data_IF_604767562846
#
_entry.id   IF_604767562846
#
_cell.length_a   1.000
_cell.length_b   1.000
_cell.length_c   1.000
_cell.angle_alpha   90.00
_cell.angle_beta   90.00
_cell.angle_gamma   90.00
#
_symmetry.space_group_name_H-M   'P 1'
#
loop_
_entity.id
_entity.type
_entity.pdbx_description
1 polymer ?
#
# COMPACT_ATOMS: atom_id res chain seq x y z
N UNK A 1 -11.28 -4.62 -24.58
CA UNK A 1 -9.91 -3.31 -24.43
C UNK A 1 -10.66 -2.15 -24.55
N UNK A 2 -10.88 -0.93 -23.60
CA UNK A 2 -12.10 0.14 -23.51
C UNK A 2 -10.62 1.49 -24.13
N UNK A 3 -11.71 2.09 -24.79
CA UNK A 3 -11.07 3.42 -25.01
C UNK A 3 -11.87 4.33 -24.25
N UNK A 4 -10.54 5.19 -23.36
CA UNK A 4 -10.89 6.49 -22.59
C UNK A 4 -11.18 7.37 -23.04
N UNK A 5 -12.48 8.18 -22.86
CA UNK A 5 -12.19 9.64 -23.38
C UNK A 5 -12.84 10.53 -22.89
N UNK A 6 -11.93 11.37 -22.87
CA UNK A 6 -11.56 12.98 -21.67
C UNK A 6 -12.44 14.08 -23.17
N UNK A 7 -13.21 14.85 -22.39
CA UNK A 7 -14.52 15.96 -22.72
C UNK A 7 -13.28 17.05 -23.07
N UNK A 8 -13.36 18.43 -24.15
CA UNK A 8 -12.79 19.03 -24.76
C UNK A 8 -12.48 19.88 -23.27
N UNK A 9 -13.10 19.66 -22.42
CA UNK A 9 -12.17 20.72 -20.78
C UNK A 9 -11.32 19.88 -20.21
N UNK A 10 -10.94 18.71 -21.00
CA UNK A 10 -10.26 17.03 -20.49
C UNK A 10 -10.74 16.90 -19.22
N UNK A 11 -11.64 16.97 -18.58
CA UNK A 11 -12.45 16.30 -17.73
C UNK A 11 -12.65 14.66 -18.33
N UNK A 12 -12.90 13.75 -17.54
CA UNK A 12 -12.80 12.50 -17.92
C UNK A 12 -14.84 12.08 -18.08
N UNK A 13 -14.58 11.13 -19.28
CA UNK A 13 -15.93 10.78 -19.62
C UNK A 13 -15.65 9.06 -19.25
N UNK A 14 -17.24 8.92 -19.94
CA UNK A 14 -17.26 6.98 -19.51
C UNK A 14 -16.37 7.06 -21.00
N UNK A 15 -15.34 5.38 -20.77
CA UNK A 15 -14.68 4.62 -21.47
C UNK A 15 -16.11 3.99 -23.02
N UNK A 16 -15.34 3.82 -23.57
CA UNK A 16 -16.25 3.00 -25.04
C UNK A 16 -15.33 1.79 -25.42
N UNK A 17 -16.09 1.15 -25.62
CA UNK A 17 -15.38 -0.28 -26.91
C UNK A 17 -16.05 0.04 -27.99
N UNK A 18 -16.35 0.95 -28.71
CA UNK A 18 -16.96 1.38 -30.39
C UNK A 18 -16.06 1.95 -30.66
N UNK A 19 -14.67 0.89 -30.82
CA UNK A 19 -13.41 1.28 -31.63
C UNK A 19 -13.59 1.84 -33.03
N UNK A 20 -14.61 1.39 -34.23
CA UNK A 20 -15.02 1.50 -35.24
C UNK A 20 -15.32 3.65 -35.71
N UNK A 21 -16.48 4.02 -34.04
CA UNK A 21 -16.43 5.31 -33.73
C UNK A 21 -15.03 6.35 -33.45
N UNK A 22 -14.48 5.55 -32.53
CA UNK A 22 -12.84 6.50 -32.44
C UNK A 22 -11.93 6.76 -33.43
N UNK A 23 -11.79 5.46 -34.17
CA UNK A 23 -11.36 5.96 -35.79
C UNK A 23 -11.59 6.92 -36.38
N UNK A 24 -13.32 6.55 -36.45
CA UNK A 24 -13.97 8.22 -37.45
C UNK A 24 -13.60 9.26 -36.93
N UNK A 25 -13.85 9.41 -35.45
CA UNK A 25 -13.55 10.70 -34.58
C UNK A 25 -12.13 11.06 -35.05
N UNK A 26 -11.35 10.54 -35.02
CA UNK A 26 -9.61 10.60 -35.17
C UNK A 26 -9.25 10.96 -36.41
N UNK A 27 -10.01 10.01 -37.70
CA UNK A 27 -9.91 10.42 -39.05
C UNK A 27 -10.71 11.79 -39.19
N UNK A 28 -11.69 12.31 -38.47
CA UNK A 28 -12.41 13.47 -38.91
C UNK A 28 -11.38 14.15 -38.14
N UNK A 29 -10.94 14.06 -37.67
CA UNK A 29 -9.98 15.43 -36.67
C UNK A 29 -11.00 16.16 -35.29
N UNK A 30 -12.06 15.12 -34.86
CA UNK A 30 -12.86 15.18 -34.01
C UNK A 30 -12.24 14.67 -32.75
N UNK A 31 -11.46 14.33 -32.61
CA UNK A 31 -11.00 14.13 -31.26
C UNK A 31 -9.06 13.97 -31.77
N UNK A 32 -8.77 13.82 -30.83
CA UNK A 32 -6.98 13.40 -30.37
C UNK A 32 -6.51 12.44 -29.86
N UNK A 33 -5.39 11.51 -29.65
CA UNK A 33 -4.71 11.08 -28.50
C UNK A 33 -4.25 11.66 -27.80
N UNK A 34 -4.36 11.61 -26.87
CA UNK A 34 -3.55 11.77 -25.47
C UNK A 34 -2.73 11.25 -24.64
N UNK A 35 -3.10 9.74 -24.60
CA UNK A 35 -2.36 8.96 -24.00
C UNK A 35 -2.35 7.18 -25.13
N UNK A 36 -1.37 6.72 -24.87
CA UNK A 36 -0.98 5.62 -25.57
C UNK A 36 -1.43 4.25 -24.56
N UNK A 37 -1.15 4.53 -23.44
CA UNK A 37 -1.16 3.56 -22.23
C UNK A 37 -1.65 4.11 -21.36
N UNK A 38 -2.91 3.79 -20.82
CA UNK A 38 -4.43 3.16 -21.17
C UNK A 38 -4.66 3.88 -22.40
N UNK A 39 -5.00 3.29 -23.65
CA UNK A 39 -5.46 4.41 -24.75
C UNK A 39 -6.66 5.21 -24.48
N UNK A 40 -6.27 6.81 -24.47
CA UNK A 40 -7.09 7.82 -24.14
C UNK A 40 -7.35 9.03 -25.27
N UNK A 41 -8.30 9.29 -25.54
CA UNK A 41 -8.61 9.81 -26.68
C UNK A 41 -8.96 11.21 -25.99
N UNK A 42 -9.45 12.46 -26.11
CA UNK A 42 -9.64 13.81 -26.23
C UNK A 42 -10.52 13.95 -27.54
N UNK A 43 -12.12 14.31 -26.82
CA UNK A 43 -13.36 14.95 -27.85
C UNK A 43 -12.50 16.32 -27.76
N UNK A 44 -12.51 17.00 -29.36
CA UNK A 44 -12.56 18.80 -29.60
C UNK A 44 -13.59 19.08 -30.03
N UNK A 45 -14.93 18.38 -29.68
CA UNK A 45 -16.39 19.19 -29.57
C UNK A 45 -16.90 18.50 -28.04
N UNK A 46 -18.12 19.43 -27.43
CA UNK A 46 -18.96 18.98 -26.32
C UNK A 46 -19.87 17.93 -27.08
N UNK A 47 -19.99 16.79 -26.17
CA UNK A 47 -21.13 15.84 -26.23
C UNK A 47 -22.26 16.42 -26.20
N UNK A 48 -23.37 16.27 -26.94
CA UNK A 48 -24.77 16.47 -26.27
C UNK A 48 -25.75 16.08 -25.51
N UNK A 49 -24.97 14.40 -25.02
CA UNK A 49 -25.24 13.74 -23.74
C UNK A 49 -24.41 14.11 -22.83
N UNK A 50 -24.41 14.64 -21.50
CA UNK A 50 -23.33 14.34 -20.61
C UNK A 50 -23.71 13.63 -19.55
N UNK A 51 -24.40 12.69 -20.26
CA UNK A 51 -24.66 11.44 -18.75
C UNK A 51 -23.31 10.34 -18.55
N UNK A 52 -23.11 10.89 -17.14
CA UNK A 52 -22.14 10.06 -16.55
C UNK A 52 -22.27 8.86 -15.36
N UNK A 53 -22.73 8.04 -16.02
CA UNK A 53 -22.30 6.58 -15.07
C UNK A 53 -21.80 6.44 -13.54
N UNK A 54 -22.21 6.25 -12.20
CA UNK A 54 -21.23 6.36 -10.84
C UNK A 54 -20.31 4.94 -11.56
N UNK A 55 -19.28 5.76 -11.31
CA UNK A 55 -17.60 4.57 -11.02
C UNK A 55 -17.51 4.61 -9.44
N UNK A 56 -16.93 3.42 -9.40
CA UNK A 56 -16.45 3.05 -7.83
C UNK A 56 -15.19 2.61 -8.20
N UNK A 57 -13.75 3.49 -7.17
CA UNK A 57 -12.71 2.56 -7.64
C UNK A 57 -12.26 2.38 -5.97
N UNK A 58 -11.77 1.16 -5.88
CA UNK A 58 -11.26 0.17 -4.97
C UNK A 58 -10.13 0.33 -5.03
N UNK A 59 -8.93 0.11 -4.29
CA UNK A 59 -7.50 0.47 -3.84
C UNK A 59 -7.63 -0.34 -2.89
N UNK A 60 -6.85 -1.70 -2.67
CA UNK A 60 -6.04 -2.25 -2.43
C UNK A 60 -4.87 -1.73 -1.62
N UNK A 61 -4.26 -1.50 -0.60
CA UNK A 61 -3.49 -0.62 0.02
C UNK A 61 -1.89 -1.45 0.61
N UNK A 62 -1.70 -2.19 -0.50
CA UNK A 62 -0.63 -3.34 0.04
C UNK A 62 0.62 -2.45 0.61
N UNK A 63 1.58 -2.84 1.18
CA UNK A 63 2.80 -2.31 1.62
C UNK A 63 4.63 -2.59 0.40
N UNK A 64 3.79 -3.71 -0.67
CA UNK A 64 4.78 -3.82 -2.17
C UNK A 64 3.89 -3.30 -2.98
N UNK A 65 3.02 -3.78 -3.35
CA UNK A 65 1.74 -3.60 -4.33
C UNK A 65 0.55 -2.96 -4.09
N UNK A 66 0.25 -2.02 -4.70
CA UNK A 66 -1.11 -1.58 -4.81
C UNK A 66 -2.13 -2.16 -6.09
N UNK A 67 -2.90 -2.63 -5.54
CA UNK A 67 -4.43 -2.65 -6.65
C UNK A 67 -5.24 -2.07 -6.61
N UNK A 68 -5.29 -1.44 -7.83
CA UNK A 68 -6.23 -0.68 -8.16
C UNK A 68 -7.72 -1.20 -8.62
N UNK A 69 -9.02 -0.84 -8.88
CA UNK A 69 -9.58 -1.52 -9.75
C UNK A 69 -11.00 -0.62 -9.75
N UNK A 70 -11.74 0.11 -11.12
CA UNK A 70 -12.56 0.76 -11.08
C UNK A 70 -13.73 -0.29 -11.60
N UNK A 71 -15.10 0.16 -11.13
CA UNK A 71 -15.96 -0.56 -11.80
C UNK A 71 -16.73 0.30 -11.72
N UNK A 72 -18.05 0.49 -12.92
CA UNK A 72 -19.09 1.04 -13.11
C UNK A 72 -20.04 0.14 -14.35
N UNK A 73 -21.40 0.03 -13.76
CA UNK A 73 -22.38 -0.59 -14.38
C UNK A 73 -21.87 -2.11 -14.42
N UNK A 74 -21.34 -2.62 -13.02
CA UNK A 74 -21.04 -4.22 -12.65
C UNK A 74 -20.09 -4.65 -13.89
N UNK A 75 -19.58 -3.49 -14.67
CA UNK A 75 -18.29 -4.14 -15.22
C UNK A 75 -17.31 -3.27 -14.84
N UNK A 76 -15.85 -4.23 -15.06
CA UNK A 76 -14.32 -3.50 -14.56
C UNK A 76 -14.29 -2.60 -15.68
N UNK A 77 -14.52 -1.08 -15.38
CA UNK A 77 -13.24 -0.63 -16.42
C UNK A 77 -12.01 -0.16 -16.43
N UNK A 78 -11.32 -0.48 -15.67
CA UNK A 78 -9.86 -0.21 -15.19
C UNK A 78 -9.66 -1.01 -14.11
N UNK A 79 -8.18 -1.42 -14.53
CA UNK A 79 -7.43 -2.35 -13.31
C UNK A 79 -6.24 -2.47 -13.39
N UNK A 80 -5.45 -2.19 -12.39
CA UNK A 80 -3.92 -1.42 -12.13
C UNK A 80 -3.36 -2.75 -10.85
N UNK A 81 -2.25 -2.85 -11.21
CA UNK A 81 -1.58 -3.53 -9.94
C UNK A 81 0.34 -2.73 -10.31
N UNK A 82 0.37 -2.13 -9.35
CA UNK A 82 1.46 -1.10 -8.98
C UNK A 82 2.25 -1.82 -8.22
N UNK A 83 3.60 -1.84 -8.46
CA UNK A 83 4.94 -2.03 -7.80
C UNK A 83 5.52 -0.74 -6.92
N UNK A 84 5.33 -0.71 -5.89
CA UNK A 84 6.49 0.14 -4.52
C UNK A 84 7.70 -0.37 -4.56
N UNK A 85 8.51 0.85 -4.76
CA UNK A 85 9.90 0.88 -4.70
C UNK A 85 10.17 0.46 -3.39
N UNK A 86 10.80 -0.68 -3.20
CA UNK A 86 11.36 -0.83 -1.70
C UNK A 86 12.56 -0.06 -1.82
N UNK A 87 13.86 0.35 -2.58
CA UNK A 87 14.47 1.03 -2.54
C UNK A 87 15.35 1.72 -1.64
N UNK A 88 14.13 2.81 -1.24
CA UNK A 88 14.47 3.85 -0.57
C UNK A 88 14.95 3.80 0.64
N UNK A 89 15.00 2.37 1.48
CA UNK A 89 15.87 2.28 2.85
C UNK A 89 17.34 2.32 2.45
N UNK A 90 17.67 1.20 1.55
CA UNK A 90 18.88 1.24 0.93
C UNK A 90 19.58 2.12 0.33
N UNK A 91 19.16 3.52 -0.51
CA UNK A 91 19.82 4.74 -0.80
C UNK A 91 19.80 5.80 0.56
N UNK A 92 18.46 5.69 1.49
CA UNK A 92 18.94 6.34 2.43
C UNK A 92 19.99 6.23 3.23
N UNK A 93 20.29 4.78 3.43
CA UNK A 93 21.54 4.15 4.40
C UNK A 93 23.13 4.30 3.15
N UNK A 94 23.32 4.69 1.76
CA UNK A 94 24.41 5.04 1.49
C UNK A 94 24.61 6.12 1.27
N UNK A 95 23.35 6.96 1.51
CA UNK A 95 23.76 8.42 1.44
C UNK A 95 24.09 8.90 2.94
N UNK A 96 23.50 8.10 3.71
CA UNK A 96 23.87 8.55 5.60
C UNK A 96 25.37 7.97 5.58
N UNK A 97 26.01 6.99 4.71
CA UNK A 97 27.45 6.38 4.50
C UNK A 97 28.13 7.36 4.38
N UNK A 98 27.90 7.89 2.98
CA UNK A 98 28.55 8.83 2.26
C UNK A 98 29.06 9.91 3.16
N UNK A 99 27.59 10.71 3.89
CA UNK A 99 27.44 11.79 4.72
C UNK A 99 28.54 11.66 5.90
N UNK A 100 28.73 10.39 6.33
CA UNK A 100 29.41 9.77 8.19
C UNK A 100 31.24 10.16 7.17
N UNK A 101 31.61 9.25 5.77
CA UNK A 101 32.76 9.46 5.27
C UNK A 101 33.19 10.78 5.06
N UNK A 102 32.52 11.90 4.66
CA UNK A 102 32.66 13.10 4.12
C UNK A 102 33.17 13.58 5.60
N UNK A 103 31.70 13.68 6.67
CA UNK A 103 32.30 13.96 7.82
C UNK A 103 33.74 13.69 8.35
N UNK A 104 34.31 12.84 8.50
CA UNK A 104 35.11 12.07 8.96
C UNK A 104 36.79 12.52 8.28
N UNK A 105 36.77 12.81 7.07
CA UNK A 105 37.89 13.44 6.39
C UNK A 105 38.24 14.80 6.83
N UNK A 106 36.81 15.99 6.86
CA UNK A 106 36.95 17.17 7.05
C UNK A 106 37.06 17.89 8.36
N UNK A 107 36.31 17.05 9.54
CA UNK A 107 36.08 17.80 10.51
C UNK A 107 36.80 16.84 11.75
N UNK A 108 36.78 17.69 12.67
CA UNK A 108 37.37 16.92 14.12
C UNK A 108 35.72 16.33 14.69
N UNK A 109 36.55 15.16 15.58
CA UNK A 109 35.64 14.25 16.17
C UNK A 109 34.11 15.54 16.67
N UNK A 110 33.05 15.42 16.29
CA UNK A 110 31.65 15.68 16.89
C UNK A 110 31.40 14.84 18.12
N UNK A 111 30.26 15.11 18.75
CA UNK A 111 29.90 13.93 19.85
C UNK A 111 28.39 13.43 18.97
N UNK A 112 28.80 12.50 18.51
CA UNK A 112 27.32 12.19 18.25
C UNK A 112 25.80 12.78 18.65
N UNK A 113 25.19 12.96 17.61
CA UNK A 113 23.96 13.89 18.13
C UNK A 113 22.53 12.46 17.59
N UNK A 114 22.39 11.95 18.58
CA UNK A 114 21.37 10.76 19.12
C UNK A 114 20.15 11.55 19.32
N UNK A 115 19.13 11.05 18.88
CA UNK A 115 17.78 11.43 19.01
C UNK A 115 17.66 13.00 18.13
N UNK A 116 18.12 13.37 17.69
CA UNK A 116 17.75 14.65 16.49
C UNK A 116 16.38 14.42 15.62
N UNK A 117 16.19 13.35 15.47
CA UNK A 117 14.26 13.03 15.03
C UNK A 117 13.27 12.97 15.82
N UNK A 118 13.65 12.08 17.18
CA UNK A 118 12.77 11.89 18.19
C UNK A 118 12.61 13.34 18.89
N UNK A 119 13.36 14.18 19.00
CA UNK A 119 13.11 15.68 19.38
C UNK A 119 12.95 16.72 18.57
N UNK A 120 12.89 16.38 17.05
CA UNK A 120 11.81 17.81 16.05
C UNK A 120 10.93 17.97 16.47
N UNK A 121 10.61 19.00 16.66
CA UNK A 121 9.65 20.41 16.39
C UNK A 121 8.61 19.69 15.71
N UNK A 122 8.67 19.06 14.50
CA UNK A 122 7.56 18.61 13.68
C UNK A 122 6.68 17.25 14.36
N UNK A 123 6.14 17.66 14.67
CA UNK A 123 5.37 16.40 15.32
C UNK A 123 4.83 15.45 14.46
N UNK A 124 4.30 15.46 13.41
CA UNK A 124 3.88 14.62 12.37
C UNK A 124 4.48 14.42 11.07
N UNK A 125 5.87 14.30 11.56
CA UNK A 125 7.00 13.90 10.41
C UNK A 125 7.00 12.62 9.86
N UNK A 126 6.48 12.19 8.92
CA UNK A 126 6.17 10.65 8.17
C UNK A 126 8.26 10.49 7.94
N UNK A 127 7.90 9.34 8.35
CA UNK A 127 9.39 8.64 7.42
C UNK A 127 9.62 8.69 6.12
N UNK A 128 10.42 8.90 5.08
CA UNK A 128 10.43 9.50 3.88
C UNK A 128 10.26 8.00 3.28
N UNK A 129 9.83 6.68 3.49
CA UNK A 129 9.83 5.45 2.71
C UNK A 129 8.32 5.60 2.76
N UNK A 130 7.61 6.17 4.15
CA UNK A 130 6.33 5.97 4.54
C UNK A 130 5.54 6.99 3.46
N UNK A 131 6.41 8.47 3.48
CA UNK A 131 5.73 9.22 2.73
C UNK A 131 5.65 9.33 1.39
N UNK A 132 6.73 8.39 0.58
CA UNK A 132 6.76 7.91 -0.64
C UNK A 132 5.94 6.39 -0.76
N UNK A 133 5.42 5.59 0.02
CA UNK A 133 4.39 4.75 -0.36
C UNK A 133 2.99 6.26 -0.46
N UNK A 134 2.79 6.83 0.98
CA UNK A 134 1.40 7.19 0.70
C UNK A 134 1.23 7.88 -0.59
N UNK A 135 2.30 8.88 -1.08
CA UNK A 135 2.63 9.46 -2.34
C UNK A 135 2.41 8.67 -3.43
N UNK A 136 2.62 7.61 -3.19
CA UNK A 136 1.94 6.50 -4.30
C UNK A 136 0.70 5.68 -4.78
N UNK A 137 0.31 5.81 -3.38
CA UNK A 137 -0.85 5.64 -3.43
C UNK A 137 -2.03 6.94 -3.94
N UNK A 138 -1.86 8.02 -3.67
CA UNK A 138 -2.60 9.27 -3.96
C UNK A 138 -2.09 9.66 -5.56
N UNK A 139 -1.00 9.20 -6.12
CA UNK A 139 -0.97 9.47 -7.47
C UNK A 139 -1.32 8.21 -8.35
N UNK A 140 -1.53 6.89 -7.87
CA UNK A 140 -3.25 5.65 -8.13
C UNK A 140 -4.11 6.37 -8.34
N UNK A 141 -4.81 7.10 -7.69
CA UNK A 141 -6.08 6.97 -7.38
C UNK A 141 -6.25 8.59 -8.14
N UNK A 142 -4.96 9.45 -8.00
CA UNK A 142 -5.46 10.41 -9.14
C UNK A 142 -4.72 10.17 -10.55
N UNK A 143 -4.52 9.41 -11.16
CA UNK A 143 -4.67 9.04 -12.24
C UNK A 143 -5.92 8.19 -12.51
N UNK A 144 -6.62 7.53 -11.83
CA UNK A 144 -7.93 6.78 -11.96
C UNK A 144 -8.81 7.87 -12.27
N UNK A 145 -8.49 9.02 -11.52
CA UNK A 145 -9.85 9.95 -11.64
C UNK A 145 -9.03 11.03 -12.74
N UNK A 146 -7.91 10.98 -13.28
CA UNK A 146 -7.92 11.89 -14.95
C UNK A 146 -8.34 10.56 -15.97
N UNK A 147 -8.49 9.62 -15.72
CA UNK A 147 -9.27 8.60 -16.82
C UNK A 147 -10.47 8.47 -16.77
N UNK A 148 -11.03 8.18 -16.05
CA UNK A 148 -12.35 7.95 -15.66
C UNK A 148 -13.11 8.68 -14.38
N UNK A 149 -14.20 8.96 -14.60
CA UNK A 149 -14.68 10.10 -13.86
C UNK A 149 -15.45 9.18 -12.20
N UNK A 150 -14.49 9.23 -11.47
CA UNK A 150 -14.27 8.92 -10.30
C UNK A 150 -14.81 9.56 -9.34
N UNK A 151 -16.02 10.45 -8.71
CA UNK A 151 -15.97 11.15 -7.69
C UNK A 151 -15.16 10.80 -6.17
N UNK A 152 -15.01 11.43 -5.24
CA UNK A 152 -14.26 11.48 -3.91
C UNK A 152 -15.04 10.87 -3.49
N UNK A 153 -16.08 10.72 -3.24
CA UNK A 153 -17.17 9.72 -2.10
C UNK A 153 -17.21 8.50 -2.84
N UNK A 154 -16.50 8.14 -3.79
CA UNK A 154 -17.00 6.61 -4.46
C UNK A 154 -15.49 5.89 -4.65
N UNK A 155 -14.61 6.63 -3.84
CA UNK A 155 -12.75 5.94 -3.84
C UNK A 155 -13.35 5.17 -2.29
N UNK A 156 -12.87 3.75 -2.25
CA UNK A 156 -13.22 2.91 -1.33
C UNK A 156 -11.54 2.54 -1.02
N UNK A 157 -10.98 2.38 0.34
CA UNK A 157 -9.45 2.16 0.50
C UNK A 157 -9.89 0.78 1.47
N UNK A 158 -9.18 -0.14 0.90
CA UNK A 158 -9.05 -1.70 1.98
C UNK A 158 -7.94 -1.10 2.76
N UNK A 159 -8.42 -1.25 4.27
CA UNK A 159 -7.37 -0.78 5.21
C UNK A 159 -7.29 -1.95 5.88
N UNK A 160 -5.99 -3.16 5.83
CA UNK A 160 -6.10 -4.01 6.70
C UNK A 160 -5.85 -3.70 8.04
N UNK A 161 -6.63 -3.44 9.02
CA UNK A 161 -6.15 -3.30 10.39
C UNK A 161 -6.31 -4.30 11.44
N UNK A 162 -5.89 -5.50 10.96
CA UNK A 162 -5.01 -6.62 11.95
C UNK A 162 -4.27 -6.62 13.07
N UNK A 163 -4.56 -6.25 14.11
CA UNK A 163 -3.70 -5.91 15.20
C UNK A 163 -3.66 -7.27 15.53
N UNK A 164 -3.20 -8.41 15.35
CA UNK A 164 -2.79 -9.85 15.47
C UNK A 164 -2.23 -9.35 17.66
N UNK A 165 -1.66 -8.50 17.78
CA UNK A 165 -1.44 -9.13 19.21
C UNK A 165 -2.44 -8.40 19.67
N UNK A 166 -3.34 -7.53 19.56
CA UNK A 166 -4.74 -7.21 20.02
C UNK A 166 -5.56 -8.31 20.38
N UNK A 167 -5.84 -8.25 19.05
CA UNK A 167 -6.98 -9.75 19.57
C UNK A 167 -6.32 -11.21 19.84
N UNK A 168 -5.13 -11.27 19.99
CA UNK A 168 -4.77 -12.62 21.18
C UNK A 168 -5.04 -11.98 22.55
N UNK A 169 -4.72 -10.82 23.08
CA UNK A 169 -4.84 -9.84 24.45
C UNK A 169 -5.52 -8.57 24.34
N UNK A 170 -7.28 -8.83 24.08
CA UNK A 170 -7.75 -7.23 24.52
C UNK A 170 -7.20 -6.18 25.31
N UNK A 171 -6.49 -6.82 26.52
CA UNK A 171 -6.34 -5.73 27.53
C UNK A 171 -4.80 -4.77 26.88
N UNK A 172 -4.33 -4.92 25.79
CA UNK A 172 -3.09 -3.95 25.28
C UNK A 172 -3.81 -2.81 24.69
N UNK A 173 -5.70 -3.02 24.84
CA UNK A 173 -5.71 -1.38 24.32
C UNK A 173 -5.54 -0.40 25.33
N UNK A 174 -4.90 -0.68 26.70
CA UNK A 174 -4.45 -0.14 27.35
C UNK A 174 -3.14 0.53 27.61
N UNK A 175 -3.15 2.29 27.26
CA UNK A 175 -1.67 2.48 27.01
C UNK A 175 -0.71 2.22 27.93
N UNK A 176 -0.54 2.30 28.91
CA UNK A 176 0.14 1.89 29.89
C UNK A 176 0.71 0.31 29.68
N UNK A 177 0.07 -0.63 29.35
CA UNK A 177 0.29 -1.77 29.18
C UNK A 177 0.64 -1.95 27.81
N UNK A 178 0.65 -1.18 26.39
CA UNK A 178 0.25 -1.18 25.13
C UNK A 178 1.99 -1.35 24.84
N UNK A 179 2.84 -0.73 25.55
CA UNK A 179 4.52 -0.69 24.82
C UNK A 179 5.31 -1.97 25.31
N UNK A 180 4.42 -2.65 26.28
CA UNK A 180 5.25 -3.48 27.11
C UNK A 180 4.36 -5.09 26.17
N UNK A 181 3.51 -5.13 26.13
CA UNK A 181 2.34 -6.26 25.74
C UNK A 181 2.80 -6.37 24.30
N UNK A 182 3.27 -5.59 23.45
CA UNK A 182 3.71 -5.44 22.24
C UNK A 182 5.60 -6.83 22.13
N UNK A 183 6.03 -6.25 23.09
CA UNK A 183 7.28 -6.62 23.11
C UNK A 183 7.57 -7.70 23.92
N UNK A 184 6.13 -8.32 24.41
CA UNK A 184 5.85 -9.37 25.64
C UNK A 184 5.44 -10.50 25.13
N UNK A 185 5.76 -11.01 23.75
CA UNK A 185 5.05 -12.04 22.80
C UNK A 185 5.16 -13.58 23.54
N UNK A 186 4.43 -14.25 23.41
CA UNK A 186 4.67 -15.50 23.78
C UNK A 186 5.91 -16.30 24.31
N UNK A 187 7.16 -16.05 23.13
CA UNK A 187 8.01 -16.20 23.22
C UNK A 187 9.23 -15.42 24.72
N UNK A 188 8.88 -14.89 24.92
CA UNK A 188 9.68 -13.58 25.71
C UNK A 188 10.13 -14.08 27.25
N UNK A 189 9.70 -14.89 27.82
CA UNK A 189 9.80 -15.53 28.90
C UNK A 189 10.52 -16.72 28.62
N UNK A 190 10.35 -17.32 27.56
CA UNK A 190 11.62 -18.44 27.37
C UNK A 190 13.12 -18.41 26.17
N UNK A 191 13.49 -19.24 26.63
CA UNK A 191 15.04 -19.39 25.83
C UNK A 191 15.25 -19.48 24.33
N UNK A 192 14.03 -20.32 24.11
CA UNK A 192 14.05 -20.38 22.47
C UNK A 192 12.27 -21.06 22.24
N UNK A 193 11.47 -20.56 21.36
CA UNK A 193 10.40 -20.94 20.60
C UNK A 193 10.07 -22.44 20.45
N UNK A 194 10.68 -23.63 21.05
CA UNK A 194 10.67 -24.74 21.42
C UNK A 194 10.33 -25.08 23.07
N UNK A 195 11.45 -24.30 23.87
CA UNK A 195 10.70 -24.31 25.14
C UNK A 195 9.66 -23.92 25.79
N UNK A 196 9.05 -22.30 25.28
CA UNK A 196 7.82 -21.89 24.74
C UNK A 196 6.50 -22.90 24.71
N UNK A 197 6.99 -23.33 23.64
CA UNK A 197 5.59 -24.64 23.24
C UNK A 197 5.56 -25.72 24.35
N UNK A 198 6.83 -26.28 24.85
CA UNK A 198 6.59 -27.37 25.55
C UNK A 198 6.21 -26.79 26.69
N UNK A 199 6.21 -26.16 27.59
CA UNK A 199 5.52 -24.77 28.74
C UNK A 199 3.98 -24.94 28.64
N UNK A 200 3.87 -24.46 27.49
CA UNK A 200 2.16 -24.57 27.05
C UNK A 200 1.73 -25.39 26.73
N UNK A 201 1.78 -26.68 26.88
CA UNK A 201 1.48 -28.02 26.05
C UNK A 201 1.87 -28.62 27.58
N UNK A 202 2.09 -27.72 28.63
CA UNK A 202 2.63 -28.82 30.08
C UNK A 202 3.50 -30.04 29.54
N UNK A 203 4.58 -30.27 29.33
CA UNK A 203 5.79 -30.92 28.61
C UNK A 203 4.82 -32.65 28.52
N UNK A 204 3.49 -32.22 27.86
CA UNK A 204 2.59 -33.31 27.45
C UNK A 204 2.72 -33.70 25.74
N UNK A 205 2.72 -34.75 25.50
CA UNK A 205 2.96 -35.09 24.07
C UNK A 205 0.96 -34.80 23.30
N UNK A 206 0.70 -33.77 22.76
CA UNK A 206 -0.32 -33.45 22.31
C UNK A 206 -1.46 -35.01 21.53
N UNK A 207 -0.71 -36.02 21.02
CA UNK A 207 -1.20 -36.57 20.02
C UNK A 207 -1.56 -37.91 20.98
N UNK A 208 -0.54 -38.27 22.01
CA UNK A 208 -0.99 -39.46 22.40
C UNK A 208 -1.02 -39.49 24.18
N UNK A 209 -0.71 -38.20 24.43
CA UNK A 209 -1.09 -37.46 26.11
C UNK A 209 0.10 -38.00 27.11
N UNK A 210 0.91 -39.11 26.65
CA UNK A 210 2.27 -39.49 27.40
C UNK A 210 3.14 -38.06 28.22
N UNK A 211 2.98 -37.99 29.71
CA UNK A 211 4.41 -37.21 30.34
C UNK A 211 5.73 -37.73 30.14
N UNK A 212 6.84 -37.28 30.39
CA UNK A 212 8.08 -37.61 30.89
C UNK A 212 8.44 -38.75 29.10
N UNK A 213 8.32 -38.48 28.26
CA UNK A 213 8.88 -39.15 27.22
C UNK A 213 9.88 -37.82 26.35
N UNK A 214 10.81 -38.05 25.24
CA UNK A 214 11.43 -36.89 24.43
C UNK A 214 10.38 -36.88 23.45
N UNK A 215 10.17 -35.47 23.72
CA UNK A 215 8.83 -34.51 23.07
C UNK A 215 9.71 -33.25 22.02
N UNK A 216 8.69 -33.61 20.32
CA UNK A 216 9.33 -32.68 19.35
C UNK A 216 8.24 -31.70 18.94
N UNK A 217 9.15 -30.32 18.34
CA UNK A 217 7.84 -29.61 18.06
C UNK A 217 7.61 -29.58 16.85
N UNK A 218 6.79 -30.01 16.02
CA UNK A 218 6.54 -29.50 14.83
C UNK A 218 5.82 -28.81 14.18
N UNK A 219 5.65 -28.05 13.32
CA UNK A 219 4.41 -27.27 12.62
C UNK A 219 3.39 -27.60 12.10
N UNK A 220 2.36 -27.45 12.61
CA UNK A 220 1.07 -27.89 12.09
C UNK A 220 0.62 -27.42 10.53
N UNK A 221 1.64 -26.23 10.19
CA UNK A 221 1.41 -26.00 8.72
C UNK A 221 2.61 -25.48 8.20
N UNK A 222 3.50 -25.74 7.14
CA UNK A 222 4.59 -25.46 7.06
C UNK A 222 4.14 -24.31 5.96
N UNK A 223 4.97 -23.25 6.01
CA UNK A 223 4.75 -21.89 5.25
C UNK A 223 5.61 -21.91 4.18
#
# INVERSE_FOLDING_TARGET
>A
MLVYVLKQNGQPFMPTERFGKVRRLLKEGKAKVVRREPFTIRLLYEPETDVVQECYCGVDTGSKHIGVAVVGNDKVLYQSQTELRDDIKRKINFRRMYRRNRRSRKTRYRKPRFLNRRNSIRKDRLPPSVKHKVQAHINEIEFCKKILPVSDENIILEVSQFDTALMKNPNLINEKIRHWGYQKGFNYSYSSRREAVLHRDNYTCQCCGKKNCRLEVHHIKFR
#
